data_IF_961966831799
#
_entry.id   IF_961966831799
#
_cell.length_a   1.000
_cell.length_b   1.000
_cell.length_c   1.000
_cell.angle_alpha   90.00
_cell.angle_beta   90.00
_cell.angle_gamma   90.00
#
_symmetry.space_group_name_H-M   'P 1'
#
loop_
_entity.id
_entity.type
_entity.pdbx_description
1 polymer ?
#
# COMPACT_ATOMS: atom_id res chain seq x y z
N UNK A 1 17.34 -9.58 -22.98
CA UNK A 1 18.34 -8.95 -22.19
C UNK A 1 17.55 -8.02 -21.09
N UNK A 2 17.67 -8.61 -19.76
CA UNK A 2 18.51 -9.31 -18.82
C UNK A 2 17.31 -9.53 -17.69
N UNK A 3 16.99 -11.64 -18.13
CA UNK A 3 16.47 -12.11 -16.97
C UNK A 3 17.18 -11.81 -15.21
N UNK A 4 16.74 -11.16 -14.04
CA UNK A 4 16.83 -11.41 -13.20
C UNK A 4 16.66 -12.44 -12.41
N UNK A 5 17.09 -13.38 -12.15
CA UNK A 5 16.98 -14.71 -11.06
C UNK A 5 17.69 -13.98 -9.40
N UNK A 6 16.76 -13.89 -8.42
CA UNK A 6 16.70 -13.86 -7.21
C UNK A 6 16.37 -14.85 -6.72
N UNK A 7 17.60 -15.66 -6.37
CA UNK A 7 16.95 -16.98 -5.39
C UNK A 7 16.98 -16.19 -4.29
N UNK A 8 15.61 -16.66 -2.85
CA UNK A 8 15.42 -16.12 -1.50
C UNK A 8 16.44 -16.63 -0.69
N UNK A 9 17.09 -16.14 -0.08
CA UNK A 9 17.89 -16.16 0.73
C UNK A 9 17.33 -16.51 2.47
N UNK A 10 17.30 -17.16 2.80
CA UNK A 10 16.36 -17.13 4.36
C UNK A 10 17.52 -17.08 5.96
N UNK A 11 17.32 -15.79 6.66
CA UNK A 11 17.74 -15.55 7.67
C UNK A 11 17.40 -16.19 9.17
N UNK A 12 18.55 -17.23 9.40
CA UNK A 12 18.06 -17.81 10.98
C UNK A 12 18.97 -17.00 11.43
N UNK A 13 18.45 -16.76 12.92
CA UNK A 13 18.11 -15.88 13.79
C UNK A 13 18.74 -16.36 14.93
N UNK A 14 20.24 -16.25 15.60
CA UNK A 14 20.55 -17.36 16.83
C UNK A 14 20.74 -16.26 17.42
N UNK A 15 20.37 -16.01 19.00
CA UNK A 15 20.43 -15.14 20.30
C UNK A 15 21.39 -16.07 21.54
N UNK A 16 22.43 -15.79 21.71
CA UNK A 16 22.84 -15.60 23.02
C UNK A 16 23.88 -14.77 23.71
N UNK A 17 23.59 -14.00 24.77
CA UNK A 17 25.06 -13.42 25.50
C UNK A 17 24.83 -12.17 25.87
N UNK A 18 24.20 -12.11 27.24
CA UNK A 18 25.10 -10.69 28.01
C UNK A 18 25.89 -10.37 28.63
N UNK A 19 26.63 -9.33 28.80
CA UNK A 19 27.79 -8.73 29.95
C UNK A 19 27.84 -7.52 29.99
N UNK A 20 27.90 -7.30 31.06
CA UNK A 20 27.88 -5.41 31.20
C UNK A 20 29.73 -4.97 31.36
N UNK A 21 29.80 -3.82 31.69
CA UNK A 21 30.76 -2.55 32.42
C UNK A 21 30.27 -0.59 31.65
N UNK A 22 30.53 -0.46 32.81
CA UNK A 22 30.28 1.47 32.97
C UNK A 22 32.04 1.53 33.26
N UNK A 23 32.14 2.88 32.85
CA UNK A 23 32.90 3.86 33.75
C UNK A 23 33.01 5.29 32.96
N UNK A 24 32.43 5.96 33.04
CA UNK A 24 32.87 7.94 33.14
C UNK A 24 33.88 8.64 32.15
N UNK A 25 32.34 9.60 31.79
CA UNK A 25 33.01 10.71 31.93
C UNK A 25 33.67 11.77 31.61
N UNK A 26 33.52 12.98 31.02
CA UNK A 26 34.08 14.10 30.70
C UNK A 26 33.13 15.42 30.42
N UNK A 27 33.35 16.60 30.55
CA UNK A 27 32.07 18.07 30.30
C UNK A 27 33.02 18.14 29.43
N UNK A 28 32.56 19.02 28.26
CA UNK A 28 32.99 20.14 27.79
C UNK A 28 31.81 21.25 26.59
N UNK A 29 31.79 22.29 27.03
CA UNK A 29 31.74 23.74 25.89
C UNK A 29 30.64 23.34 24.91
N UNK A 30 29.55 24.22 24.60
CA UNK A 30 28.79 25.11 23.63
C UNK A 30 29.92 25.99 22.79
N UNK A 31 29.54 26.33 21.65
CA UNK A 31 29.82 27.34 21.04
C UNK A 31 29.17 27.26 19.44
N UNK A 32 27.92 28.11 19.06
CA UNK A 32 27.04 27.89 17.97
C UNK A 32 27.97 28.35 16.46
N UNK A 33 27.76 27.74 15.22
CA UNK A 33 28.27 27.93 14.21
C UNK A 33 26.96 28.87 13.49
N UNK A 34 26.82 29.44 13.47
CA UNK A 34 26.29 31.15 12.01
C UNK A 34 26.24 30.35 10.95
N UNK A 35 25.05 29.98 10.24
CA UNK A 35 24.80 29.91 9.01
C UNK A 35 23.90 30.98 8.19
N UNK A 36 24.06 32.08 7.64
CA UNK A 36 23.08 33.11 7.18
C UNK A 36 21.81 32.40 6.22
N UNK A 37 20.63 32.79 6.58
CA UNK A 37 19.21 32.36 5.74
C UNK A 37 18.78 33.35 4.88
N UNK A 38 19.09 33.51 3.85
CA UNK A 38 18.17 34.58 2.79
C UNK A 38 16.96 33.82 3.17
N UNK A 39 15.76 34.88 2.99
CA UNK A 39 14.29 34.34 3.02
C UNK A 39 13.59 34.45 1.86
N UNK A 40 12.51 33.19 1.62
CA UNK A 40 11.88 33.43 0.22
C UNK A 40 10.79 33.59 0.57
N UNK A 41 10.22 34.68 0.20
CA UNK A 41 8.67 35.63 0.03
C UNK A 41 7.87 35.52 0.82
N UNK A 42 7.39 36.26 1.49
CA UNK A 42 6.04 37.13 2.02
C UNK A 42 5.11 36.58 0.74
N UNK A 43 4.03 36.12 1.22
CA UNK A 43 3.11 35.82 0.91
C UNK A 43 1.76 36.79 1.39
N UNK A 44 0.67 37.57 1.28
CA UNK A 44 0.12 38.56 1.64
C UNK A 44 -0.47 37.98 3.49
N UNK A 45 -0.43 38.86 4.40
CA UNK A 45 -0.94 38.25 5.88
C UNK A 45 -2.66 38.29 5.47
N UNK A 46 -3.20 37.74 5.18
CA UNK A 46 -4.78 37.53 5.20
C UNK A 46 -5.33 36.91 6.73
N UNK A 47 -5.90 37.87 7.51
CA UNK A 47 -6.73 37.69 8.44
C UNK A 47 -6.04 36.53 9.36
N UNK A 48 -5.16 36.77 10.81
CA UNK A 48 -5.50 35.72 11.65
C UNK A 48 -6.67 35.09 12.15
N UNK A 49 -6.84 33.50 12.49
CA UNK A 49 -7.88 32.87 13.09
C UNK A 49 -8.66 33.58 13.95
N UNK A 50 -9.84 33.77 13.76
CA UNK A 50 -10.97 34.41 14.32
C UNK A 50 -11.77 33.62 15.41
N UNK A 51 -11.53 32.50 15.38
CA UNK A 51 -11.87 31.58 16.64
C UNK A 51 -10.58 30.28 16.63
N UNK A 52 -10.88 29.69 17.53
CA UNK A 52 -9.84 28.83 18.09
C UNK A 52 -10.19 27.25 17.06
N UNK A 53 -11.39 27.16 16.23
CA UNK A 53 -11.69 26.08 15.56
C UNK A 53 -11.50 26.33 13.99
N UNK A 54 -10.77 27.24 13.76
CA UNK A 54 -10.00 27.77 12.75
C UNK A 54 -8.57 27.32 13.00
N UNK A 55 -8.23 27.10 13.91
CA UNK A 55 -6.66 26.64 14.57
C UNK A 55 -6.67 25.20 14.02
N UNK A 56 -7.49 24.35 14.11
CA UNK A 56 -8.19 23.23 14.36
C UNK A 56 -8.18 22.12 13.45
N UNK A 57 -8.28 23.41 11.96
CA UNK A 57 -8.92 22.49 10.86
C UNK A 57 -7.48 22.68 9.89
N UNK A 58 -7.43 21.51 9.21
CA UNK A 58 -6.64 21.20 8.30
C UNK A 58 -6.44 21.78 7.16
N UNK A 59 -5.21 22.77 6.90
CA UNK A 59 -5.11 23.57 6.17
C UNK A 59 -5.37 22.90 4.32
N UNK A 60 -5.45 21.26 4.51
CA UNK A 60 -5.10 20.65 3.11
C UNK A 60 -6.64 20.14 3.04
N UNK A 61 -7.29 19.52 4.03
CA UNK A 61 -8.46 19.12 3.85
C UNK A 61 -9.67 19.89 4.59
N UNK A 62 -9.75 21.18 5.13
CA UNK A 62 -10.35 21.68 5.92
C UNK A 62 -11.00 20.90 6.92
N UNK A 63 -10.79 19.68 7.38
CA UNK A 63 -11.60 19.07 8.44
C UNK A 63 -10.56 19.00 9.32
N UNK A 64 -11.87 19.22 10.69
CA UNK A 64 -11.34 19.12 12.35
C UNK A 64 -10.47 18.38 12.57
N UNK A 65 -9.42 18.87 13.00
CA UNK A 65 -7.37 17.60 13.55
C UNK A 65 -8.39 17.30 15.30
N UNK A 66 -8.54 16.14 15.74
CA UNK A 66 -8.83 15.89 16.73
C UNK A 66 -7.88 15.24 17.62
N UNK A 67 -7.58 15.33 19.45
CA UNK A 67 -6.16 14.71 19.53
C UNK A 67 -6.21 13.46 19.56
N UNK A 68 -4.92 12.24 19.40
CA UNK A 68 -3.74 13.61 19.29
C UNK A 68 -3.55 13.59 18.07
N UNK A 69 -3.29 14.95 18.14
CA UNK A 69 -2.79 15.72 16.39
C UNK A 69 -1.27 15.69 16.52
N UNK A 70 -0.87 14.51 15.64
CA UNK A 70 0.60 14.78 14.83
C UNK A 70 0.75 15.55 14.37
N UNK A 71 2.67 16.13 14.27
CA UNK A 71 3.15 17.05 13.68
C UNK A 71 4.19 16.30 12.70
N UNK A 72 4.44 16.31 11.12
CA UNK A 72 5.47 15.66 11.27
C UNK A 72 6.80 16.67 11.32
N UNK A 73 8.04 16.15 10.42
CA UNK A 73 9.42 16.92 11.36
C UNK A 73 9.42 18.22 11.05
N UNK A 74 8.91 18.71 10.07
CA UNK A 74 8.35 20.04 9.88
C UNK A 74 7.97 21.28 10.51
N UNK A 75 7.06 20.53 11.47
CA UNK A 75 6.01 21.08 12.58
C UNK A 75 4.77 21.24 11.63
N UNK A 76 4.18 20.90 10.32
CA UNK A 76 3.02 20.61 10.10
C UNK A 76 1.99 19.72 10.98
N UNK A 77 0.75 20.52 11.55
CA UNK A 77 -0.25 19.72 11.62
C UNK A 77 -0.81 18.69 10.83
N UNK A 78 -0.81 17.72 10.85
CA UNK A 78 -1.12 16.27 9.95
C UNK A 78 -2.93 15.77 10.44
N UNK A 79 -3.89 16.02 9.81
CA UNK A 79 -5.13 15.72 10.17
C UNK A 79 -4.87 14.32 10.30
N UNK A 80 -5.77 12.95 10.96
CA UNK A 80 -5.83 11.68 11.00
C UNK A 80 -6.26 11.91 9.08
N UNK A 81 -6.94 12.56 8.42
CA UNK A 81 -6.95 12.41 7.13
C UNK A 81 -5.81 11.84 6.25
N UNK A 82 -4.71 12.61 6.74
CA UNK A 82 -3.62 12.40 6.32
C UNK A 82 -2.34 11.52 6.16
N UNK A 83 -3.18 10.53 7.82
CA UNK A 83 -1.80 10.05 8.08
C UNK A 83 -2.89 8.61 7.44
N UNK A 84 -1.80 7.90 7.24
CA UNK A 84 -1.91 6.20 7.10
C UNK A 84 -1.18 5.38 8.02
N UNK A 85 -1.85 3.75 7.99
CA UNK A 85 -1.04 3.20 8.57
C UNK A 85 0.11 2.10 7.26
N UNK A 86 0.91 1.67 7.68
CA UNK A 86 1.93 0.92 7.33
C UNK A 86 1.14 -0.09 5.97
N UNK A 87 0.76 -0.32 4.73
CA UNK A 87 0.08 -1.10 4.10
C UNK A 87 0.74 -2.79 4.64
N UNK A 88 1.83 -3.37 4.83
CA UNK A 88 2.38 -4.44 5.14
C UNK A 88 1.54 -5.22 5.81
N UNK A 89 1.84 -6.60 5.23
CA UNK A 89 0.69 -7.44 6.10
C UNK A 89 1.73 -8.58 6.46
N UNK A 90 3.05 -8.50 6.48
CA UNK A 90 3.58 -9.73 6.58
C UNK A 90 3.57 -9.65 8.29
N UNK A 91 3.32 -8.75 8.97
CA UNK A 91 3.85 -8.68 10.10
C UNK A 91 2.81 -7.39 10.51
N UNK A 92 2.82 -7.44 11.69
CA UNK A 92 2.55 -5.79 12.84
C UNK A 92 3.62 -4.90 12.36
N UNK A 93 2.79 -3.60 12.27
CA UNK A 93 3.34 -2.89 12.03
C UNK A 93 3.01 -1.36 12.05
N UNK A 94 3.25 -0.89 13.65
CA UNK A 94 2.89 0.08 13.96
C UNK A 94 2.89 1.84 13.51
N UNK A 95 4.21 1.67 12.22
CA UNK A 95 4.05 3.19 11.69
C UNK A 95 2.91 3.80 10.84
N UNK A 96 3.16 4.81 11.25
CA UNK A 96 1.86 5.90 10.88
C UNK A 96 2.68 7.03 9.59
N UNK A 97 2.57 7.21 8.63
CA UNK A 97 2.63 8.71 7.92
C UNK A 97 1.47 9.08 6.62
N UNK A 98 2.57 9.77 5.76
CA UNK A 98 1.87 10.27 4.78
C UNK A 98 2.34 8.76 3.55
N UNK A 99 1.54 9.32 2.04
CA UNK A 99 2.61 8.35 1.38
C UNK A 99 3.58 8.22 1.28
N UNK A 100 4.24 9.26 0.83
CA UNK A 100 6.14 8.98 0.77
C UNK A 100 6.36 8.82 1.94
N UNK A 101 6.24 8.77 3.08
CA UNK A 101 6.86 8.64 4.31
C UNK A 101 6.80 6.92 4.32
N UNK A 102 5.66 5.97 4.06
CA UNK A 102 5.05 5.33 3.93
C UNK A 102 5.95 4.28 3.17
N UNK A 103 6.06 5.08 1.66
CA UNK A 103 6.66 4.44 0.68
C UNK A 103 8.06 4.15 0.91
N UNK A 104 8.84 5.27 1.73
CA UNK A 104 9.79 4.81 2.38
C UNK A 104 10.48 3.53 3.11
N UNK A 105 9.39 4.12 4.35
CA UNK A 105 9.30 2.57 5.43
C UNK A 105 9.26 1.50 4.78
N UNK A 106 8.53 1.14 3.80
CA UNK A 106 8.06 0.20 3.03
C UNK A 106 9.45 -0.49 2.27
N UNK A 107 10.04 0.42 1.55
CA UNK A 107 11.07 -0.12 0.92
C UNK A 107 12.22 -0.52 1.81
N UNK A 108 13.03 0.52 2.64
CA UNK A 108 13.51 0.48 3.41
C UNK A 108 13.51 -0.70 4.60
N UNK A 109 12.35 -0.73 5.14
CA UNK A 109 12.37 -1.26 6.52
C UNK A 109 11.57 -2.86 6.24
N UNK A 110 10.88 -2.64 5.59
CA UNK A 110 10.38 -4.01 5.00
C UNK A 110 10.68 -4.10 3.77
N UNK A 111 11.93 -3.84 3.45
CA UNK A 111 12.43 -4.59 1.55
C UNK A 111 11.71 -5.05 0.84
N UNK A 112 10.30 -4.25 0.38
CA UNK A 112 9.11 -4.58 -0.27
C UNK A 112 9.85 -3.90 -1.81
N UNK A 113 9.10 -4.68 -2.53
CA UNK A 113 9.21 -4.78 -4.36
C UNK A 113 9.01 -3.68 -4.51
N UNK A 114 9.42 -2.80 -5.47
CA UNK A 114 8.92 -1.19 -6.23
C UNK A 114 8.84 -1.59 -7.58
N UNK A 115 8.40 -0.60 -7.97
CA UNK A 115 7.98 -1.35 -9.67
C UNK A 115 7.67 0.40 -9.93
N UNK A 116 7.84 0.52 -10.84
CA UNK A 116 7.14 1.71 -11.84
C UNK A 116 6.82 1.00 -13.12
N UNK A 117 5.49 2.07 -13.13
CA UNK A 117 4.57 1.63 -14.70
C UNK A 117 3.15 0.83 -14.26
N UNK A 118 2.09 1.00 -14.95
CA UNK A 118 1.13 0.30 -14.96
C UNK A 118 0.51 -0.96 -15.41
N UNK A 119 1.13 -1.72 -15.97
CA UNK A 119 0.98 -3.01 -15.81
C UNK A 119 2.23 -3.76 -15.08
N UNK A 120 1.99 -5.23 -15.12
CA UNK A 120 2.97 -6.13 -14.02
C UNK A 120 2.33 -7.67 -14.65
N UNK A 121 3.36 -8.58 -14.35
CA UNK A 121 3.87 -10.08 -14.64
C UNK A 121 4.20 -10.34 -13.30
N UNK A 122 3.76 -10.45 -12.51
CA UNK A 122 4.20 -11.44 -11.05
C UNK A 122 4.18 -12.96 -11.04
N UNK A 123 5.47 -13.78 -10.79
CA UNK A 123 5.42 -14.85 -10.45
C UNK A 123 5.16 -15.65 -8.93
N UNK A 124 4.46 -16.24 -8.76
CA UNK A 124 4.34 -16.66 -6.96
C UNK A 124 4.89 -17.86 -7.39
N UNK A 125 5.89 -18.51 -6.70
CA UNK A 125 6.50 -19.78 -6.38
C UNK A 125 6.12 -20.16 -5.18
N UNK A 126 5.64 -21.21 -4.86
CA UNK A 126 5.99 -22.45 -3.40
C UNK A 126 6.01 -23.61 -4.00
N UNK A 127 6.78 -24.17 -3.12
CA UNK A 127 7.13 -25.52 -3.20
C UNK A 127 5.85 -26.61 -2.59
N UNK A 128 5.74 -26.50 -1.45
CA UNK A 128 4.37 -26.80 -0.70
C UNK A 128 3.14 -25.78 -0.74
N UNK A 129 2.37 -26.60 -1.69
CA UNK A 129 0.71 -25.28 -2.05
C UNK A 129 -0.32 -25.99 -1.17
N UNK A 130 0.37 -26.69 0.20
CA UNK A 130 -0.54 -27.30 1.37
C UNK A 130 -0.50 -26.16 2.03
N UNK A 131 0.91 -25.78 2.13
CA UNK A 131 1.23 -24.74 3.71
C UNK A 131 -0.06 -23.17 3.16
N UNK A 132 -1.14 -23.36 4.23
CA UNK A 132 -1.99 -22.28 4.08
C UNK A 132 -1.83 -21.28 5.17
N UNK A 133 -1.21 -22.09 6.62
CA UNK A 133 -1.63 -21.89 8.02
C UNK A 133 -0.56 -20.41 8.25
N UNK A 134 0.63 -20.64 7.17
CA UNK A 134 1.69 -19.60 7.14
C UNK A 134 1.22 -18.24 5.94
N UNK A 135 0.08 -17.56 6.23
CA UNK A 135 -0.10 -17.28 4.71
C UNK A 135 0.89 -16.58 4.47
N UNK A 136 1.11 -16.40 2.85
CA UNK A 136 2.35 -15.89 2.14
C UNK A 136 1.40 -14.66 1.95
N UNK A 137 2.42 -13.44 2.64
CA UNK A 137 1.60 -12.08 2.46
C UNK A 137 3.27 -11.41 1.09
N UNK A 138 2.76 -11.57 -0.15
CA UNK A 138 3.53 -10.51 -0.61
C UNK A 138 2.62 -8.86 -1.10
N UNK A 139 3.31 -8.21 -0.85
CA UNK A 139 3.52 -6.77 -1.19
C UNK A 139 4.05 -6.69 -2.14
N UNK A 140 3.47 -5.79 -3.33
CA UNK A 140 4.62 -5.27 -4.31
C UNK A 140 3.95 -3.81 -4.27
N UNK A 141 5.28 -3.27 -4.30
CA UNK A 141 4.09 -1.54 -5.15
C UNK A 141 4.84 -0.85 -5.94
N UNK A 142 3.58 -0.44 -7.01
CA UNK A 142 3.55 0.16 -8.02
C UNK A 142 3.71 1.64 -7.90
N UNK A 143 4.31 2.36 -8.28
CA UNK A 143 4.27 3.80 -9.13
C UNK A 143 3.52 4.19 -10.40
N UNK A 144 2.79 4.46 -10.35
CA UNK A 144 1.83 4.76 -11.56
C UNK A 144 0.92 5.73 -11.85
N UNK A 145 0.79 6.74 -12.55
CA UNK A 145 0.60 8.05 -12.69
C UNK A 145 0.68 8.84 -11.73
N UNK A 146 2.02 8.83 -11.14
CA UNK A 146 2.46 9.52 -9.88
C UNK A 146 1.50 9.10 -8.43
N UNK A 147 1.15 8.41 -8.45
CA UNK A 147 0.57 7.23 -7.38
C UNK A 147 0.98 6.33 -7.09
N UNK A 148 0.90 5.89 -5.77
CA UNK A 148 1.31 4.57 -5.58
C UNK A 148 -0.41 3.32 -4.90
N UNK A 149 0.50 2.29 -5.81
CA UNK A 149 -0.42 1.06 -5.20
C UNK A 149 0.14 -0.23 -4.74
N UNK A 150 -0.91 -0.99 -3.98
CA UNK A 150 -0.37 -1.86 -3.15
C UNK A 150 -0.64 -3.15 -4.19
N UNK A 151 -0.14 -4.28 -4.62
CA UNK A 151 -0.73 -5.35 -5.12
C UNK A 151 -0.42 -6.42 -3.74
N UNK A 152 -1.55 -6.80 -3.41
CA UNK A 152 -1.55 -8.06 -2.40
C UNK A 152 -1.90 -9.64 -2.96
N UNK A 153 -1.11 -10.50 -2.62
CA UNK A 153 -1.40 -11.96 -2.73
C UNK A 153 -1.56 -12.53 -1.19
N UNK A 154 -2.17 -13.59 -1.10
CA UNK A 154 -2.71 -13.80 0.55
C UNK A 154 -2.99 -15.41 0.36
N UNK A 155 -2.78 -16.53 1.20
CA UNK A 155 -3.04 -17.54 0.94
C UNK A 155 -4.08 -17.75 2.68
N UNK A 156 -4.96 -17.95 2.11
CA UNK A 156 -6.17 -18.34 3.51
C UNK A 156 -7.64 -19.16 3.29
N UNK A 157 -8.28 -19.72 4.21
CA UNK A 157 -9.29 -20.64 4.32
C UNK A 157 -10.61 -19.89 4.02
N UNK A 158 -10.71 -20.24 3.01
CA UNK A 158 -12.72 -19.86 2.80
C UNK A 158 -13.12 -21.06 3.16
N UNK A 159 -13.90 -20.86 4.35
CA UNK A 159 -15.06 -21.77 4.74
C UNK A 159 -14.05 -22.94 5.20
N UNK A 160 -14.17 -24.35 3.88
CA UNK A 160 -13.63 -25.46 3.84
C UNK A 160 -12.18 -25.50 3.02
N UNK A 161 -12.66 -24.36 2.03
CA UNK A 161 -11.98 -24.55 0.72
C UNK A 161 -10.28 -23.75 1.15
N UNK A 162 -9.10 -23.81 0.81
CA UNK A 162 -7.91 -23.36 0.53
C UNK A 162 -8.07 -22.16 -0.58
N UNK A 163 -7.97 -21.32 -0.57
CA UNK A 163 -7.77 -20.27 -1.74
C UNK A 163 -6.76 -19.54 -1.57
N UNK A 164 -6.30 -18.69 -2.83
CA UNK A 164 -5.46 -17.78 -3.01
C UNK A 164 -6.30 -16.55 -3.30
N UNK A 165 -5.46 -15.51 -2.97
CA UNK A 165 -6.81 -14.31 -3.33
C UNK A 165 -5.37 -13.17 -3.48
N UNK A 166 -5.80 -12.67 -4.66
CA UNK A 166 -5.10 -11.26 -5.10
C UNK A 166 -6.14 -9.96 -5.90
N UNK A 167 -5.39 -8.86 -4.92
CA UNK A 167 -6.11 -7.68 -5.26
C UNK A 167 -5.47 -6.33 -5.13
N UNK A 168 -5.61 -5.24 -5.30
CA UNK A 168 -4.95 -3.89 -5.53
C UNK A 168 -5.19 -3.09 -4.73
N UNK A 169 -4.66 -2.25 -4.12
CA UNK A 169 -4.91 -1.26 -2.75
C UNK A 169 -4.44 0.39 -3.49
N UNK A 170 -5.23 1.20 -3.48
CA UNK A 170 -4.55 2.68 -3.28
C UNK A 170 -3.78 2.97 -2.45
N UNK A 171 -2.56 4.02 -2.51
CA UNK A 171 -2.27 4.94 -1.70
C UNK A 171 -2.46 5.71 -1.47
N UNK A 172 -3.82 5.99 -0.82
CA UNK A 172 -4.30 7.63 -0.47
C UNK A 172 -5.55 7.15 0.12
N UNK A 173 -6.45 8.31 -0.61
CA UNK A 173 -7.71 8.13 0.25
C UNK A 173 -9.08 7.30 -0.66
N UNK A 174 -10.09 7.42 -0.29
CA UNK A 174 -11.09 6.47 -1.23
C UNK A 174 -11.83 7.55 -2.71
N UNK A 175 -11.84 8.56 -2.42
CA UNK A 175 -12.27 9.55 -3.25
C UNK A 175 -11.44 9.88 -4.54
N UNK A 176 -10.00 10.00 -3.72
CA UNK A 176 -8.68 9.94 -5.22
C UNK A 176 -8.71 8.12 -5.78
N UNK A 177 -9.46 7.22 -4.89
CA UNK A 177 -9.18 6.17 -5.60
C UNK A 177 -9.88 5.57 -6.38
N UNK A 178 -11.16 6.25 -6.90
CA UNK A 178 -12.60 6.21 -8.26
C UNK A 178 -12.06 6.40 -9.05
N UNK A 179 -10.81 7.17 -8.95
CA UNK A 179 -10.30 8.02 -10.23
C UNK A 179 -9.52 6.82 -11.51
N UNK A 180 -9.06 5.91 -10.73
CA UNK A 180 -8.53 4.71 -10.80
C UNK A 180 -9.35 3.23 -11.03
N UNK A 181 -9.09 2.34 -12.29
CA UNK A 181 -9.18 1.30 -12.18
C UNK A 181 -8.12 0.26 -12.44
N UNK A 182 -8.67 -1.14 -12.42
CA UNK A 182 -6.73 -2.45 -12.44
C UNK A 182 -8.05 -3.36 -12.78
N UNK A 183 -7.04 -4.44 -13.36
CA UNK A 183 -7.35 -5.84 -13.82
C UNK A 183 -6.07 -6.61 -12.99
N UNK A 184 -6.80 -8.20 -12.82
CA UNK A 184 -5.71 -9.01 -12.84
C UNK A 184 -6.22 -10.19 -13.62
N UNK A 185 -5.44 -10.76 -13.55
CA UNK A 185 -5.98 -12.00 -14.81
C UNK A 185 -4.55 -13.31 -14.17
N UNK A 186 -5.21 -14.41 -14.29
CA UNK A 186 -4.66 -15.35 -14.20
C UNK A 186 -4.57 -16.60 -15.53
N UNK A 187 -3.86 -17.17 -15.61
CA UNK A 187 -4.24 -18.21 -17.11
C UNK A 187 -3.41 -19.22 -17.51
N UNK A 188 -4.06 -20.41 -18.05
CA UNK A 188 -3.23 -21.54 -18.81
C UNK A 188 -4.17 -22.07 -19.65
N UNK A 189 -3.43 -22.88 -20.92
CA UNK A 189 -3.91 -23.82 -21.97
C UNK A 189 -5.62 -23.00 -22.34
N UNK A 190 -5.51 -22.02 -22.79
CA UNK A 190 -6.67 -21.24 -23.00
C UNK A 190 -7.56 -20.83 -22.09
N UNK A 191 -7.37 -21.08 -20.87
CA UNK A 191 -8.28 -20.60 -20.16
C UNK A 191 -7.95 -19.48 -19.20
N UNK A 192 -8.76 -19.13 -18.87
CA UNK A 192 -8.33 -17.67 -17.93
C UNK A 192 -9.40 -17.12 -16.79
N UNK A 193 -9.27 -16.86 -15.68
CA UNK A 193 -9.77 -15.91 -14.78
C UNK A 193 -9.45 -14.15 -15.03
N UNK A 194 -10.00 -13.85 -14.92
CA UNK A 194 -10.28 -12.15 -14.98
C UNK A 194 -10.86 -11.33 -14.09
N UNK A 195 -10.25 -10.90 -13.22
CA UNK A 195 -10.93 -9.49 -11.94
C UNK A 195 -11.05 -8.37 -12.32
N UNK A 196 -11.65 -7.38 -12.54
CA UNK A 196 -11.57 -6.04 -12.74
C UNK A 196 -12.68 -5.02 -11.45
N UNK A 197 -11.98 -3.68 -11.40
CA UNK A 197 -12.65 -3.13 -10.30
C UNK A 197 -11.52 -1.83 -9.92
N UNK A 198 -12.52 -1.10 -8.63
CA UNK A 198 -11.70 0.07 -8.28
C UNK A 198 -10.26 -0.22 -7.21
N UNK A 199 -9.60 0.03 -7.15
CA UNK A 199 -8.51 -0.09 -5.95
C UNK A 199 -8.96 0.23 -4.81
N UNK A 200 -9.25 -0.44 -3.21
CA UNK A 200 -9.57 -0.35 -2.33
C UNK A 200 -8.16 0.86 -1.47
N UNK A 201 -8.95 2.05 -1.02
CA UNK A 201 -7.81 3.03 -0.15
C UNK A 201 -7.64 1.71 0.43
N UNK A 202 -5.98 2.54 1.30
CA UNK A 202 -5.12 1.42 2.44
C UNK A 202 -5.58 1.85 3.63
N UNK A 203 -6.53 3.02 3.79
CA UNK A 203 -7.47 3.23 5.07
C UNK A 203 -8.40 1.99 5.00
N UNK A 204 -8.80 1.12 4.07
CA UNK A 204 -9.43 -0.23 4.33
C UNK A 204 -8.04 -1.09 4.76
N UNK A 205 -8.19 -1.53 5.74
CA UNK A 205 -7.17 -3.05 6.17
C UNK A 205 -7.23 -3.80 5.18
N UNK A 206 -6.27 -4.61 4.97
CA UNK A 206 -5.98 -5.87 3.80
C UNK A 206 -7.32 -6.83 4.51
N UNK A 207 -7.21 -6.85 6.01
CA UNK A 207 -8.18 -7.79 6.36
C UNK A 207 -9.69 -7.59 5.99
N UNK A 208 -9.84 -6.17 5.92
CA UNK A 208 -11.34 -5.77 5.37
C UNK A 208 -11.25 -6.01 4.35
N UNK A 209 -10.80 -5.75 3.10
CA UNK A 209 -10.68 -6.62 1.69
C UNK A 209 -10.69 -8.09 1.25
N UNK A 210 -9.64 -8.82 2.23
CA UNK A 210 -10.16 -10.00 2.41
C UNK A 210 -11.73 -10.87 3.06
N UNK A 211 -12.23 -9.98 4.20
CA UNK A 211 -13.09 -10.34 4.31
C UNK A 211 -14.58 -10.64 3.76
N UNK A 212 -14.19 -8.88 3.02
CA UNK A 212 -15.41 -8.85 1.86
C UNK A 212 -15.74 -9.47 0.99
N UNK A 213 -14.25 -10.15 0.13
CA UNK A 213 -14.01 -11.24 -0.79
C UNK A 213 -13.43 -10.18 -2.02
N UNK A 214 -13.22 -9.27 -1.65
CA UNK A 214 -13.36 -8.09 -2.77
C UNK A 214 -12.10 -7.88 -3.58
N UNK A 215 -11.32 -9.16 -4.46
CA UNK A 215 -10.77 -9.38 -5.29
C UNK A 215 -10.49 -10.86 -5.97
N UNK A 216 -9.91 -11.11 -7.01
CA UNK A 216 -9.43 -11.75 -7.45
C UNK A 216 -9.06 -13.30 -6.80
N UNK A 217 -10.14 -14.28 -6.38
CA UNK A 217 -10.23 -15.45 -5.61
C UNK A 217 -10.33 -16.48 -6.65
N UNK A 218 -8.99 -17.43 -6.12
CA UNK A 218 -8.87 -18.51 -6.64
C UNK A 218 -8.49 -19.71 -6.27
N UNK A 219 -9.31 -20.84 -6.47
CA UNK A 219 -9.06 -22.25 -5.34
C UNK A 219 -8.28 -22.76 -5.80
N UNK A 220 -7.60 -23.52 -4.79
CA UNK A 220 -5.82 -24.18 -5.10
C UNK A 220 -6.09 -25.10 -6.42
N UNK A 221 -7.06 -25.77 -6.19
CA UNK A 221 -7.01 -26.83 -7.52
C UNK A 221 -7.18 -25.94 -8.97
N UNK A 222 -7.46 -24.63 -9.75
CA UNK A 222 -7.27 -23.38 -10.24
C UNK A 222 -6.14 -23.33 -10.51
N UNK A 223 -5.79 -23.03 -9.09
CA UNK A 223 -4.12 -21.96 -9.13
C UNK A 223 -3.20 -23.02 -9.39
N UNK A 224 -3.16 -24.51 -9.22
CA UNK A 224 -1.82 -25.67 -9.40
C UNK A 224 -2.61 -25.82 -11.13
N UNK A 225 -3.59 -25.97 -11.36
CA UNK A 225 -4.10 -25.99 -13.50
C UNK A 225 -3.71 -24.78 -13.83
N UNK A 226 -3.51 -23.52 -13.51
CA UNK A 226 -2.66 -22.42 -13.84
C UNK A 226 -1.09 -22.09 -14.32
N UNK A 227 -0.75 -23.01 -12.63
CA UNK A 227 0.56 -22.97 -12.75
C UNK A 227 1.68 -24.08 -13.55
N UNK A 228 0.85 -25.13 -14.45
CA UNK A 228 1.20 -25.88 -15.33
C UNK A 228 2.22 -26.73 -14.21
N UNK A 229 2.47 -28.16 -14.97
CA UNK A 229 3.41 -29.13 -14.21
C UNK A 229 2.62 -29.90 -13.79
N UNK A 230 2.68 -30.81 -12.73
CA UNK A 230 2.79 -31.88 -12.17
C UNK A 230 1.61 -31.96 -10.64
N UNK A 231 1.28 -30.42 -10.79
CA UNK A 231 0.24 -30.34 -9.49
C UNK A 231 0.70 -30.05 -8.17
N UNK A 232 1.95 -30.46 -8.07
CA UNK A 232 2.99 -30.29 -6.50
C UNK A 232 3.56 -29.45 -6.04
N UNK A 233 4.12 -28.01 -7.07
CA UNK A 233 4.11 -26.79 -6.74
C UNK A 233 3.14 -25.89 -7.30
N UNK A 234 3.21 -24.31 -6.39
CA UNK A 234 2.73 -23.54 -7.39
C UNK A 234 4.17 -22.55 -7.80
N UNK A 235 3.36 -22.41 -9.35
CA UNK A 235 4.26 -21.17 -10.01
C UNK A 235 3.32 -20.67 -10.89
N UNK A 236 2.22 -20.16 -10.10
CA UNK A 236 1.06 -18.88 -10.60
C UNK A 236 1.57 -17.86 -11.34
N UNK A 237 1.08 -17.47 -12.15
CA UNK A 237 1.56 -16.03 -12.69
C UNK A 237 0.36 -15.20 -12.83
N UNK A 238 0.64 -14.20 -11.92
CA UNK A 238 -0.51 -12.78 -11.88
C UNK A 238 -0.43 -12.07 -12.93
N UNK A 239 -0.53 -11.69 -13.44
CA UNK A 239 -0.58 -10.46 -14.52
C UNK A 239 -2.07 -9.39 -14.48
N UNK A 240 -1.59 -8.26 -14.50
CA UNK A 240 -1.92 -7.06 -14.73
C UNK A 240 -2.02 -5.63 -14.90
N UNK A 241 -2.79 -4.76 -14.82
CA UNK A 241 -3.10 -3.05 -15.77
C UNK A 241 -3.62 -2.15 -14.61
N UNK A 242 -3.29 -1.46 -14.57
CA UNK A 242 -3.71 0.08 -13.70
C UNK A 242 -4.10 1.03 -14.50
N UNK A 243 -5.50 1.57 -14.60
CA UNK A 243 -5.63 2.90 -16.01
C UNK A 243 -6.44 3.92 -14.37
N UNK A 244 -6.45 4.84 -15.42
CA UNK A 244 -7.80 5.92 -15.13
C UNK A 244 -8.91 5.96 -15.94
N UNK A 245 -9.73 6.08 -15.08
CA UNK A 245 -11.34 6.25 -15.98
C UNK A 245 -11.09 8.11 -16.00
N UNK A 246 -11.62 7.70 -17.42
CA UNK A 246 -11.99 9.49 -17.98
C UNK A 246 -13.09 9.63 -17.55
N UNK A 247 -13.14 10.87 -17.10
CA UNK A 247 -14.27 11.78 -16.28
C UNK A 247 -15.17 11.84 -17.84
N UNK A 248 -16.26 11.40 -18.11
CA UNK A 248 -16.78 12.04 -19.50
C UNK A 248 -17.55 13.07 -18.65
N UNK A 249 -17.47 14.03 -19.14
CA UNK A 249 -18.44 15.29 -18.99
C UNK A 249 -19.59 15.43 -19.06
N UNK A 250 -20.00 14.34 -19.86
CA UNK A 250 -21.45 14.42 -20.08
C UNK A 250 -22.49 13.19 -19.89
N UNK A 251 -21.72 12.68 -18.72
CA UNK A 251 -23.51 12.15 -17.73
C UNK A 251 -23.84 12.71 -16.75
N UNK A 252 -23.92 14.14 -16.87
CA UNK A 252 -25.11 15.05 -16.10
C UNK A 252 -26.48 15.36 -17.06
N UNK A 253 -27.29 14.60 -17.47
CA UNK A 253 -28.49 15.07 -18.17
C UNK A 253 -29.14 13.75 -18.65
N UNK A 254 -29.64 13.45 -17.20
CA UNK A 254 -31.02 12.90 -17.44
C UNK A 254 -32.13 13.31 -17.26
N UNK A 255 -32.46 13.62 -18.94
CA UNK A 255 -34.08 14.27 -19.47
C UNK A 255 -35.03 13.12 -18.88
N UNK A 256 -35.97 13.46 -18.25
CA UNK A 256 -37.47 13.01 -17.97
C UNK A 256 -37.94 12.59 -19.22
N UNK A 257 -37.68 11.82 -19.80
CA UNK A 257 -38.92 11.61 -20.82
C UNK A 257 -40.57 11.99 -20.46
N UNK A 258 -40.98 13.14 -20.57
CA UNK A 258 -42.14 13.37 -20.62
C UNK A 258 -42.66 12.64 -21.79
N UNK A 259 -43.41 11.38 -21.49
CA UNK A 259 -44.78 10.61 -22.73
C UNK A 259 -45.85 11.12 -22.15
N UNK A 260 -46.46 11.64 -23.64
CA UNK A 260 -47.85 11.95 -23.47
C UNK A 260 -48.45 10.96 -23.27
#
# INVERSE_FOLDING_TARGET
MATIEMESVGCISSSAGVEDEEIQGAVSSHHPHQYSSKPPNIVPFGIGPTTFHELLECPVCTNSMYPPIHQCHNGHTLCSTYQYNCPYAGSECSVTGDIPCLVTHLRDDHKVDMHTGCTFNHRYVKSNPREVENATWMLTVFHCFGKYFCLHFEAFQLGMAPVYMAFLRFMGDENESRNYSYSLEVGANGRKLIWEGTPRSIRDSHRKVRDSHDGLIIQRNMALFFSGGDRKELKLRVTGRIWKEQQNPDSGVCIPNLCS
#
